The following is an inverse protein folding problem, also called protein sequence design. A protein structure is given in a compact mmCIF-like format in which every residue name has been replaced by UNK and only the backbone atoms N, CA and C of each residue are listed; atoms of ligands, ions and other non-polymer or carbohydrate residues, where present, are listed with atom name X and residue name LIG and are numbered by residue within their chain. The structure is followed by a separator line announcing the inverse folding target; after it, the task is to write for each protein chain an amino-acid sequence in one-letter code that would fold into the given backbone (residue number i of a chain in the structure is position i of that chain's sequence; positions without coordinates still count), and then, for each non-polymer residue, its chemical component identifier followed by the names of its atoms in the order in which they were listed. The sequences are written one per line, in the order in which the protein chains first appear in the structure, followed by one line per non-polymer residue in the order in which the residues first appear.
data_IF_967882833053
#
_entry.id   IF_967882833053
#
_cell.length_a   1.000
_cell.length_b   1.000
_cell.length_c   1.000
_cell.angle_alpha   90.00
_cell.angle_beta   90.00
_cell.angle_gamma   90.00
#
_symmetry.space_group_name_H-M   'P 1'
#
loop_
_entity.id
_entity.type
_entity.pdbx_description
1 polymer ?
#
# COMPACT_ATOMS: atom_id res chain seq x y z
N UNK A 1 -7.25 6.57 -10.33
CA UNK A 1 -6.70 7.05 -9.36
C UNK A 1 -8.10 7.31 -8.31
N UNK A 2 -8.79 7.83 -9.35
CA UNK A 2 -10.42 8.23 -8.18
C UNK A 2 -10.85 7.14 -7.38
N UNK A 3 -11.27 6.02 -8.32
CA UNK A 3 -11.62 5.09 -7.66
C UNK A 3 -10.72 4.62 -6.46
N UNK A 4 -9.89 4.52 -6.34
CA UNK A 4 -8.80 4.30 -5.13
C UNK A 4 -9.00 4.84 -4.19
N UNK A 5 -8.77 6.40 -4.60
CA UNK A 5 -8.88 7.55 -3.53
C UNK A 5 -9.99 7.31 -3.18
N UNK A 6 -11.78 6.95 -3.62
CA UNK A 6 -12.91 6.82 -2.67
C UNK A 6 -13.35 5.49 -2.56
N UNK A 7 -12.44 4.30 -2.37
CA UNK A 7 -12.58 3.53 -1.69
C UNK A 7 -11.64 3.96 -0.71
N UNK A 8 -10.38 4.20 -0.02
CA UNK A 8 -9.38 4.80 0.23
C UNK A 8 -10.78 5.85 1.72
N UNK A 9 -10.97 6.61 1.03
CA UNK A 9 -11.94 7.06 2.20
C UNK A 9 -12.91 5.94 2.47
N UNK A 10 -13.58 6.13 1.56
CA UNK A 10 -14.72 4.82 2.52
C UNK A 10 -14.53 3.71 3.08
N UNK A 11 -13.09 3.48 3.33
CA UNK A 11 -12.76 2.32 4.27
C UNK A 11 -11.85 3.07 5.27
N UNK A 12 -11.19 4.10 5.28
CA UNK A 12 -11.09 4.69 6.42
C UNK A 12 -12.62 5.03 7.14
N UNK A 13 -13.29 6.08 6.52
CA UNK A 13 -14.95 6.31 7.12
C UNK A 13 -15.56 4.75 7.92
N UNK A 14 -15.19 3.78 6.97
CA UNK A 14 -15.77 2.32 7.75
C UNK A 14 -15.13 1.54 9.23
N UNK A 15 -13.56 2.03 8.82
CA UNK A 15 -13.31 1.53 10.04
C UNK A 15 -13.27 2.63 11.40
N UNK A 16 -13.25 4.19 11.12
CA UNK A 16 -13.90 4.78 12.02
C UNK A 16 -15.38 4.81 12.59
N UNK A 17 -16.41 4.55 12.02
CA UNK A 17 -17.58 3.88 12.26
C UNK A 17 -17.47 2.37 13.22
N UNK A 18 -16.89 1.91 12.78
CA UNK A 18 -17.11 0.24 13.38
C UNK A 18 -16.21 0.79 14.87
N UNK A 19 -15.16 1.44 14.77
CA UNK A 19 -14.66 1.86 15.81
C UNK A 19 -15.57 2.32 17.46
N UNK A 20 -16.42 3.32 16.62
CA UNK A 20 -17.75 4.43 17.18
C UNK A 20 -18.26 3.09 17.74
N UNK A 21 -19.24 1.98 17.10
CA UNK A 21 -20.24 1.55 17.58
C UNK A 21 -19.71 0.14 17.98
N UNK A 22 -18.29 0.09 18.20
CA UNK A 22 -17.47 -0.91 19.01
C UNK A 22 -17.51 -0.39 20.39
N UNK A 23 -17.14 0.71 20.54
CA UNK A 23 -17.12 1.36 21.60
C UNK A 23 -18.74 1.56 22.20
N UNK A 24 -19.58 2.77 21.64
CA UNK A 24 -20.68 2.59 22.07
C UNK A 24 -21.54 1.02 22.47
N UNK A 25 -21.36 0.33 21.52
CA UNK A 25 -22.05 -1.11 22.10
C UNK A 25 -21.30 -1.55 23.52
N UNK A 26 -19.98 -2.13 23.50
CA UNK A 26 -19.16 -2.14 24.58
C UNK A 26 -20.11 -1.55 25.72
N UNK A 27 -19.82 -0.31 25.95
CA UNK A 27 -19.98 0.65 27.00
C UNK A 27 -21.71 0.24 27.20
N UNK A 28 -22.68 0.29 26.69
CA UNK A 28 -24.34 0.07 26.73
C UNK A 28 -24.17 -1.92 27.36
N UNK A 29 -23.49 -2.28 26.55
CA UNK A 29 -23.43 -4.17 27.29
C UNK A 29 -22.78 -3.70 29.18
N UNK A 30 -21.75 -2.97 29.14
CA UNK A 30 -21.31 -2.64 30.66
C UNK A 30 -22.18 -2.35 31.74
N UNK A 31 -23.15 -1.09 30.86
CA UNK A 31 -24.22 -0.69 32.11
C UNK A 31 -25.12 -1.89 31.88
N UNK A 32 -25.68 -2.97 31.11
CA UNK A 32 -26.36 -3.94 31.70
C UNK A 32 -27.47 -4.32 30.61
N UNK A 33 -27.08 -3.11 29.80
CA UNK A 33 -28.51 -3.45 28.34
C UNK A 33 -27.61 -4.33 27.24
N UNK A 34 -28.97 -5.80 27.56
CA UNK A 34 -28.65 -6.81 26.71
C UNK A 34 -29.39 -6.29 25.36
N UNK A 35 -30.61 -5.40 25.23
CA UNK A 35 -31.13 -5.50 24.07
C UNK A 35 -30.00 -4.87 22.99
N UNK A 36 -29.13 -3.76 23.73
CA UNK A 36 -28.16 -3.72 22.40
C UNK A 36 -27.37 -4.47 21.57
N UNK A 37 -27.19 -5.85 21.92
CA UNK A 37 -26.69 -7.08 21.20
C UNK A 37 -26.69 -7.13 19.43
N UNK A 38 -28.05 -6.80 19.74
CA UNK A 38 -28.96 -6.94 18.37
C UNK A 38 -28.44 -6.11 17.32
N UNK A 39 -28.44 -4.55 17.79
CA UNK A 39 -28.13 -3.55 16.74
C UNK A 39 -26.98 -3.57 16.72
N UNK A 40 -25.47 -3.51 17.53
CA UNK A 40 -24.77 -3.40 17.34
C UNK A 40 -24.13 -5.20 16.32
N UNK A 41 -24.33 -5.79 16.71
CA UNK A 41 -24.34 -7.01 15.30
C UNK A 41 -24.51 -6.47 13.81
N UNK A 42 -25.83 -5.97 13.76
CA UNK A 42 -26.46 -5.66 12.70
C UNK A 42 -25.49 -4.67 11.99
N UNK A 43 -25.38 -3.66 12.68
CA UNK A 43 -24.26 -2.63 12.59
C UNK A 43 -22.77 -2.74 12.45
N UNK A 44 -22.10 -3.68 12.92
CA UNK A 44 -20.80 -4.55 12.71
C UNK A 44 -21.11 -5.92 11.13
N UNK A 45 -22.50 -5.95 10.66
CA UNK A 45 -22.87 -6.97 9.53
C UNK A 45 -22.27 -6.00 8.44
N UNK A 46 -23.28 -4.55 8.38
CA UNK A 46 -23.04 -3.83 7.32
C UNK A 46 -21.99 -2.70 7.24
N UNK A 47 -21.14 -2.63 8.15
CA UNK A 47 -19.90 -2.30 8.32
C UNK A 47 -18.82 -3.30 7.37
N UNK A 48 -19.07 -4.24 7.97
CA UNK A 48 -18.14 -5.72 7.43
C UNK A 48 -18.60 -5.52 5.99
N UNK A 49 -19.94 -5.50 5.25
CA UNK A 49 -20.41 -5.89 3.90
C UNK A 49 -19.31 -4.03 3.38
N UNK A 50 -20.03 -3.36 3.59
CA UNK A 50 -19.58 -2.13 3.19
C UNK A 50 -17.14 -2.06 2.88
N UNK A 51 -17.07 -2.45 3.97
CA UNK A 51 -15.46 -2.46 3.60
C UNK A 51 -15.37 -3.70 2.85
N UNK A 52 -16.15 -4.96 2.75
CA UNK A 52 -15.72 -5.61 1.63
C UNK A 52 -15.79 -4.75 0.10
N UNK A 53 -16.89 -4.46 0.27
CA UNK A 53 -17.72 -4.30 -1.14
C UNK A 53 -16.20 -3.11 -1.41
N UNK A 54 -16.03 -1.96 -0.78
CA UNK A 54 -14.77 -1.25 -1.25
C UNK A 54 -13.45 -1.69 -1.56
N UNK A 55 -13.18 -2.99 -0.52
CA UNK A 55 -11.59 -3.96 -1.42
C UNK A 55 -11.83 -4.30 -2.09
N UNK A 56 -13.35 -5.48 -2.62
CA UNK A 56 -13.90 -5.84 -3.80
C UNK A 56 -13.26 -4.24 -5.08
N UNK A 57 -13.74 -3.35 -4.44
CA UNK A 57 -13.65 -2.30 -5.74
C UNK A 57 -12.03 -1.75 -6.08
N UNK A 58 -11.40 -2.09 -5.39
CA UNK A 58 -9.95 -1.44 -5.04
C UNK A 58 -9.09 -2.28 -5.90
N UNK A 59 -9.24 -3.78 -5.49
CA UNK A 59 -8.89 -4.37 -6.25
C UNK A 59 -9.43 -4.96 -7.74
N UNK A 60 -10.23 -4.00 -7.97
CA UNK A 60 -11.10 -4.36 -9.26
C UNK A 60 -10.24 -3.33 -10.20
N UNK A 61 -10.07 -2.51 -9.35
CA UNK A 61 -9.50 -0.92 -10.34
C UNK A 61 -7.70 -1.45 -10.23
N UNK A 62 -7.26 -1.72 -9.18
CA UNK A 62 -5.77 -2.52 -9.17
C UNK A 62 -5.43 -3.05 -10.45
N UNK A 63 -6.19 -4.16 -10.86
CA UNK A 63 -6.17 -4.95 -11.55
C UNK A 63 -6.31 -4.93 -13.37
N UNK A 64 -6.94 -3.52 -13.39
CA UNK A 64 -7.47 -2.84 -14.59
C UNK A 64 -6.25 -1.58 -15.03
N UNK A 65 -5.83 -1.30 -13.33
CA UNK A 65 -4.50 -0.79 -14.03
C UNK A 65 -3.33 -1.94 -14.46
N UNK A 66 -2.95 -2.44 -13.97
CA UNK A 66 -2.10 -3.60 -14.20
C UNK A 66 -2.01 -3.71 -15.59
N UNK A 67 -3.35 -4.21 -16.05
CA UNK A 67 -3.58 -4.71 -17.40
C UNK A 67 -3.38 -3.39 -17.86
N UNK A 68 -3.70 -2.09 -17.76
CA UNK A 68 -3.21 -0.77 -18.83
C UNK A 68 -1.92 -0.61 -18.72
N UNK A 69 -1.09 -0.91 -17.95
CA UNK A 69 0.30 -0.47 -17.60
C UNK A 69 1.09 -1.55 -18.50
N UNK A 70 0.87 -2.72 -18.27
CA UNK A 70 1.02 -3.79 -19.22
C UNK A 70 0.91 -3.74 -20.61
N UNK A 71 -0.16 -3.02 -21.08
CA UNK A 71 -0.27 -2.29 -22.40
C UNK A 71 0.75 -1.42 -22.64
N UNK A 72 0.88 -0.42 -22.32
CA UNK A 72 0.89 1.13 -22.43
C UNK A 72 2.86 0.82 -22.46
N UNK A 73 3.86 -0.10 -21.53
CA UNK A 73 4.91 -0.58 -21.29
C UNK A 73 4.79 -1.49 -22.87
N UNK A 74 4.43 -2.47 -22.90
CA UNK A 74 4.55 -3.04 -24.15
C UNK A 74 4.11 -2.58 -25.23
N UNK A 75 3.73 -1.54 -25.53
CA UNK A 75 3.64 -0.59 -27.06
C UNK A 75 4.99 0.81 -26.72
N UNK A 76 5.01 0.79 -26.10
CA UNK A 76 6.34 1.46 -25.43
C UNK A 76 7.63 0.78 -25.77
N UNK A 77 7.96 -0.59 -25.42
CA UNK A 77 8.99 -1.04 -25.41
C UNK A 77 9.00 -1.25 -27.50
N UNK A 78 7.92 -1.27 -28.09
CA UNK A 78 7.89 -1.90 -29.60
C UNK A 78 8.18 -0.35 -29.94
N UNK A 79 7.79 0.31 -29.52
CA UNK A 79 7.92 2.08 -30.55
C UNK A 79 9.56 2.18 -30.65
N UNK A 80 9.90 2.11 -28.91
CA UNK A 80 11.39 2.22 -29.18
C UNK A 80 12.50 1.06 -29.88
N UNK A 81 12.03 0.23 -29.89
CA UNK A 81 12.39 -0.82 -31.06
C UNK A 81 12.41 -0.20 -32.57
N UNK A 82 11.69 0.66 -32.98
CA UNK A 82 11.11 0.88 -34.20
C UNK A 82 11.55 2.18 -34.41
N UNK A 83 12.75 3.12 -33.43
CA UNK A 83 13.29 4.21 -33.52
C UNK A 83 14.60 3.55 -33.25
N UNK A 84 15.09 2.43 -33.04
CA UNK A 84 16.25 2.06 -33.23
C UNK A 84 17.12 2.04 -34.46
N UNK A 85 17.98 2.55 -34.48
CA UNK A 85 19.17 2.37 -35.99
C UNK A 85 19.72 0.85 -36.05
N UNK A 86 19.82 0.24 -37.47
CA UNK A 86 20.37 -1.14 -37.83
C UNK A 86 20.78 -1.61 -36.64
N UNK A 87 22.18 -1.19 -36.50
CA UNK A 87 22.76 -1.77 -35.07
C UNK A 87 22.71 -1.63 -33.69
N UNK A 88 21.80 -1.17 -33.44
CA UNK A 88 21.01 -1.25 -32.03
C UNK A 88 20.04 -2.27 -32.40
N UNK A 89 19.23 -2.40 -32.93
CA UNK A 89 18.25 -2.98 -33.43
C UNK A 89 18.51 -4.66 -33.28
N UNK A 90 20.19 -5.08 -33.99
CA UNK A 90 21.07 -5.93 -34.04
C UNK A 90 21.15 -6.58 -32.45
N UNK A 91 21.50 -5.51 -31.84
CA UNK A 91 22.24 -5.93 -30.34
C UNK A 91 20.93 -6.14 -29.37
N UNK A 92 19.98 -5.75 -29.55
CA UNK A 92 18.49 -6.00 -29.38
C UNK A 92 17.97 -7.83 -29.49
N UNK A 93 18.51 -8.39 -29.01
CA UNK A 93 17.82 -9.65 -28.87
C UNK A 93 16.66 -10.21 -28.80
N UNK A 94 15.93 -10.89 -29.71
CA UNK A 94 14.17 -11.12 -29.34
C UNK A 94 14.27 -11.88 -27.83
N UNK A 95 15.45 -12.97 -27.23
CA UNK A 95 14.85 -13.31 -26.10
C UNK A 95 15.10 -12.21 -24.81
N UNK A 96 15.97 -10.86 -25.13
CA UNK A 96 16.43 -9.72 -24.09
C UNK A 96 14.40 -9.03 -24.14
N UNK A 97 14.35 -8.55 -25.38
CA UNK A 97 12.91 -7.47 -25.41
C UNK A 97 11.78 -8.89 -25.08
N UNK A 98 11.89 -10.05 -24.94
CA UNK A 98 10.41 -11.00 -24.47
C UNK A 98 10.96 -11.00 -23.28
N UNK A 99 12.10 -10.71 -22.30
CA UNK A 99 12.52 -10.90 -21.13
C UNK A 99 12.01 -9.61 -20.39
N UNK A 100 12.32 -8.12 -20.72
CA UNK A 100 11.84 -7.60 -20.84
C UNK A 100 10.21 -7.43 -20.35
N UNK A 101 9.76 -7.22 -21.92
CA UNK A 101 7.89 -7.15 -22.06
C UNK A 101 7.18 -8.19 -20.81
N UNK A 102 7.96 -9.67 -20.38
CA UNK A 102 6.84 -10.55 -19.61
C UNK A 102 7.43 -10.12 -18.42
N UNK A 103 8.87 -10.57 -18.39
CA UNK A 103 9.63 -10.49 -16.83
C UNK A 103 9.74 -8.98 -16.04
N UNK A 104 9.78 -8.21 -16.79
CA UNK A 104 10.16 -6.58 -16.41
C UNK A 104 9.02 -6.36 -15.90
N UNK A 105 7.79 -6.56 -16.70
CA UNK A 105 6.31 -5.94 -16.45
C UNK A 105 5.72 -6.76 -15.13
N UNK A 106 6.01 -7.95 -15.11
CA UNK A 106 5.73 -9.24 -14.01
C UNK A 106 6.17 -8.55 -12.51
N UNK A 107 7.12 -8.03 -12.77
CA UNK A 107 7.70 -7.78 -12.07
C UNK A 107 7.45 -6.13 -10.98
N UNK A 108 6.31 -5.52 -11.79
CA UNK A 108 5.89 -4.19 -11.25
C UNK A 108 4.13 -4.76 -10.80
N UNK A 109 3.38 -5.81 -11.28
CA UNK A 109 2.55 -5.92 -10.57
C UNK A 109 2.24 -6.16 -9.23
N UNK A 110 3.07 -6.61 -8.43
CA UNK A 110 3.01 -6.58 -6.93
C UNK A 110 3.15 -5.25 -6.15
N UNK A 111 3.67 -4.04 -7.00
CA UNK A 111 3.59 -2.81 -6.63
C UNK A 111 2.53 -1.89 -6.76
N UNK A 112 2.22 -2.09 -8.37
CA UNK A 112 0.48 -1.54 -8.47
C UNK A 112 -0.46 -1.84 -7.74
N UNK A 113 -0.63 -3.29 -7.40
CA UNK A 113 -1.89 -4.09 -7.00
C UNK A 113 -1.79 -4.52 -5.28
N UNK A 114 -0.61 -4.00 -4.77
CA UNK A 114 -0.49 -4.15 -3.49
C UNK A 114 0.19 -2.51 -2.53
N UNK A 115 1.05 -1.79 -3.34
CA UNK A 115 1.99 -0.82 -2.96
C UNK A 115 1.27 0.64 -3.00
N UNK A 116 0.52 0.91 -4.19
CA UNK A 116 -0.03 1.92 -4.78
C UNK A 116 -1.55 2.06 -3.62
N UNK A 117 -2.29 0.84 -3.68
CA UNK A 117 -3.37 0.66 -2.77
C UNK A 117 -2.99 1.26 -0.84
N UNK A 118 -1.93 0.73 -1.06
CA UNK A 118 -1.47 1.13 0.92
C UNK A 118 -1.08 2.29 1.16
N UNK A 119 -0.66 2.88 0.06
CA UNK A 119 -0.28 4.14 0.54
C UNK A 119 -1.05 5.04 -0.11
N UNK A 120 -2.46 5.13 -0.65
CA UNK A 120 -3.56 6.12 0.01
C UNK A 120 -4.23 5.64 0.93
N UNK A 121 -4.22 4.49 1.56
CA UNK A 121 -5.01 4.25 2.82
C UNK A 121 -4.08 4.58 3.77
N UNK A 122 -2.39 4.39 3.93
CA UNK A 122 -1.20 5.26 4.73
C UNK A 122 -1.69 5.99 4.97
N UNK A 123 -2.27 7.25 3.56
CA UNK A 123 -2.17 8.71 4.16
C UNK A 123 -3.41 9.08 4.72
N UNK A 124 -4.83 8.54 4.34
CA UNK A 124 -5.85 8.74 4.59
C UNK A 124 -6.30 8.27 5.81
N UNK A 125 -6.14 7.56 6.43
CA UNK A 125 -6.72 6.78 7.98
C UNK A 125 -6.25 7.22 8.70
N UNK A 126 -4.95 7.87 9.10
CA UNK A 126 -4.31 8.59 10.07
C UNK A 126 -4.70 10.19 10.07
N UNK A 127 -4.87 10.57 9.02
CA UNK A 127 -5.87 12.04 8.63
C UNK A 127 -7.21 12.06 9.30
N UNK A 128 -7.65 10.76 8.58
CA UNK A 128 -9.08 11.00 8.76
C UNK A 128 -9.50 10.54 10.37
N UNK A 129 -8.44 9.79 11.19
CA UNK A 129 -8.35 9.30 12.59
C UNK A 129 -8.00 10.39 13.54
N UNK A 130 -7.05 11.08 13.11
CA UNK A 130 -6.84 12.45 13.84
C UNK A 130 -7.67 13.77 13.77
N UNK A 131 -8.63 14.09 12.84
CA UNK A 131 -9.40 15.04 12.62
C UNK A 131 -10.85 14.16 13.27
N UNK A 132 -10.86 12.66 13.61
CA UNK A 132 -11.76 12.34 14.32
C UNK A 132 -11.67 12.83 16.17
N UNK A 133 -10.52 12.44 16.31
CA UNK A 133 -9.24 12.68 17.81
C UNK A 133 -9.29 13.83 18.23
N UNK A 134 -9.40 14.69 17.08
CA UNK A 134 -9.53 16.54 17.15
C UNK A 134 -10.31 17.10 17.73
N UNK A 135 -11.77 16.32 17.47
CA UNK A 135 -13.09 16.60 17.47
C UNK A 135 -13.63 15.63 18.98
N UNK A 136 -12.45 15.04 19.49
CA UNK A 136 -13.08 14.30 20.73
C UNK A 136 -12.07 14.76 22.37
N UNK A 137 -10.93 14.94 21.89
CA UNK A 137 -9.77 15.36 22.39
C UNK A 137 -8.72 15.95 21.72
N UNK A 138 -8.52 17.12 22.38
CA UNK A 138 -8.01 18.04 22.25
C UNK A 138 -6.13 17.82 22.56
N UNK A 139 -6.06 17.59 23.84
CA UNK A 139 -4.60 17.16 24.05
C UNK A 139 -3.99 16.19 23.37
N UNK A 140 -4.89 14.49 22.82
CA UNK A 140 -4.81 13.29 22.33
C UNK A 140 -4.58 13.40 21.06
N UNK A 141 -5.41 15.16 19.97
CA UNK A 141 -5.13 15.15 18.70
C UNK A 141 -3.70 16.18 18.40
N UNK A 142 -3.00 16.72 20.16
CA UNK A 142 -1.41 17.42 19.58
C UNK A 142 -0.67 16.19 19.83
N UNK A 143 -0.70 15.11 20.73
CA UNK A 143 0.40 13.68 20.93
C UNK A 143 0.07 12.86 19.24
N UNK A 144 -1.14 12.55 18.97
CA UNK A 144 -1.36 12.20 17.83
C UNK A 144 -0.86 12.48 16.60
N UNK A 145 -0.73 14.12 16.54
CA UNK A 145 0.18 15.50 15.52
C UNK A 145 1.58 15.34 15.68
N UNK A 146 1.99 14.89 16.70
CA UNK A 146 3.68 15.30 16.78
C UNK A 146 4.18 13.12 16.69
N UNK A 147 3.41 12.45 16.84
CA UNK A 147 3.66 10.84 17.22
C UNK A 147 3.18 10.68 15.99
N UNK A 148 2.59 11.05 14.81
CA UNK A 148 2.81 10.32 13.45
C UNK A 148 3.73 10.24 12.30
N UNK A 149 3.61 12.07 12.10
CA UNK A 149 5.30 12.29 11.34
C UNK A 149 6.88 11.51 11.69
N UNK A 150 6.27 11.41 13.45
CA UNK A 150 7.65 11.00 13.72
C UNK A 150 7.79 9.23 13.37
N UNK A 151 7.26 8.67 13.00
CA UNK A 151 6.94 6.90 12.37
C UNK A 151 7.74 7.40 11.12
N UNK A 152 7.53 8.36 10.27
CA UNK A 152 8.30 7.75 8.49
C UNK A 152 9.31 8.90 8.83
N UNK A 153 9.92 9.42 9.71
CA UNK A 153 11.13 9.80 10.43
C UNK A 153 12.20 8.81 10.76
N UNK A 154 11.46 8.21 11.90
CA UNK A 154 12.49 7.01 12.80
C UNK A 154 12.66 6.04 11.15
N UNK A 155 11.15 5.69 10.48
CA UNK A 155 11.72 4.41 9.29
C UNK A 155 12.51 4.57 8.32
N UNK A 156 12.68 6.02 8.12
CA UNK A 156 14.18 6.48 6.84
C UNK A 156 15.06 6.42 8.19
N UNK A 157 15.54 7.06 9.11
CA UNK A 157 16.59 6.85 9.93
C UNK A 157 16.68 5.18 9.94
N UNK A 158 16.29 4.41 10.81
CA UNK A 158 16.48 3.00 10.59
C UNK A 158 17.13 2.55 9.32
N UNK A 159 15.92 2.73 8.21
CA UNK A 159 16.59 1.88 6.93
C UNK A 159 18.11 3.01 6.25
N UNK A 160 18.55 3.77 6.78
CA UNK A 160 19.77 4.72 6.42
C UNK A 160 20.84 3.39 7.19
N UNK A 161 20.29 3.91 7.82
CA UNK A 161 21.28 2.63 9.42
C UNK A 161 21.42 1.28 9.46
N UNK A 162 20.57 0.92 8.54
CA UNK A 162 20.28 -0.75 8.15
C UNK A 162 21.30 -0.98 6.54
N UNK A 163 20.67 -0.13 6.07
CA UNK A 163 21.67 -0.33 4.86
C UNK A 163 23.09 -0.04 4.64
N UNK A 164 23.81 0.87 5.31
CA UNK A 164 24.66 1.33 5.46
C UNK A 164 25.41 -0.28 5.84
N UNK A 165 25.05 -0.86 6.87
CA UNK A 165 25.49 -1.78 7.77
C UNK A 165 25.05 -3.39 6.36
N UNK A 166 24.47 -3.51 5.23
CA UNK A 166 24.33 -4.58 4.94
C UNK A 166 25.16 -4.22 3.77
N UNK A 167 25.81 -3.14 3.02
CA UNK A 167 26.51 -2.87 2.44
C UNK A 167 27.71 -3.78 2.84
N UNK A 168 28.24 -3.41 3.88
CA UNK A 168 29.36 -3.62 4.83
C UNK A 168 29.80 -5.50 4.93
N UNK A 169 28.65 -5.95 5.24
CA UNK A 169 28.41 -7.54 5.43
C UNK A 169 28.81 -8.17 3.85
N UNK A 170 27.91 -7.22 2.68
CA UNK A 170 27.98 -8.00 1.62
C UNK A 170 29.41 -7.24 1.10
N UNK A 171 30.58 -6.56 1.39
CA UNK A 171 31.48 -5.91 0.64
C UNK A 171 32.40 -7.19 1.46
N UNK A 172 32.21 -7.71 2.93
CA UNK A 172 33.36 -8.22 3.27
C UNK A 172 32.90 -10.17 2.61
N UNK A 173 31.67 -10.03 2.50
CA UNK A 173 30.81 -11.35 1.66
C UNK A 173 32.15 -11.49 0.13
N UNK A 174 31.92 -10.59 -0.46
CA UNK A 174 32.54 -10.92 -1.61
C UNK A 174 34.16 -10.81 -1.76
N UNK A 175 34.79 -10.56 -0.73
CA UNK A 175 35.72 -10.18 -0.14
C UNK A 175 36.78 -11.80 -0.17
N UNK A 176 35.60 -12.55 0.85
CA UNK A 176 35.76 -13.69 1.53
C UNK A 176 36.14 -15.04 0.01
N UNK A 177 34.90 -14.45 -1.08
CA UNK A 177 34.72 -15.26 -2.18
C UNK A 177 35.67 -15.18 -3.01
N UNK A 178 36.56 -13.88 -2.82
CA UNK A 178 37.90 -14.16 -3.46
C UNK A 178 38.50 -14.65 -3.02
N UNK A 179 38.79 -14.99 -1.64
CA UNK A 179 39.91 -15.90 -1.35
C UNK A 179 39.89 -17.37 -1.69
N UNK A 180 39.09 -17.50 -1.55
CA UNK A 180 38.50 -19.44 -1.97
C UNK A 180 38.30 -19.54 -3.71
N UNK A 181 38.70 -18.81 -4.70
CA UNK A 181 38.85 -19.00 -6.31
C UNK A 181 40.51 -19.40 -6.52
N UNK A 182 41.67 -18.67 -5.53
CA UNK A 182 42.69 -19.14 -5.31
C UNK A 182 43.43 -20.29 -5.06
#
# INVERSE_FOLDING_TARGET
LGVCLIAAVATAAAVIAQAQVLADGISRLVDGDADALGPLVVALVVIGIVRGIARWATDRSATAAVIATRRDVTEGIVAKLDALDEPGRAAATPSTVTSLATTGVDALEPWIRSYAPALGLAAVVPLAAGVRILFADLPSAVILLIAVPLIPVFMILIGRLTEERSQRQWATLQRLGSHFHD
#
